data_IF_723715591756
#
_entry.id   IF_723715591756
#
_cell.length_a   1.000
_cell.length_b   1.000
_cell.length_c   1.000
_cell.angle_alpha   90.00
_cell.angle_beta   90.00
_cell.angle_gamma   90.00
#
_symmetry.space_group_name_H-M   'P 1'
#
loop_
_entity.id
_entity.type
_entity.pdbx_description
1 polymer ?
#
# COMPACT_ATOMS: atom_id res chain seq x y z
N UNK A 1 24.65 3.82 2.54
CA UNK A 1 23.37 3.03 2.12
C UNK A 1 23.10 3.50 0.77
N UNK A 2 22.32 3.11 -0.10
CA UNK A 2 22.06 2.97 -1.15
C UNK A 2 20.47 3.86 -1.07
N UNK A 3 19.83 3.55 -0.23
CA UNK A 3 18.02 4.37 -0.12
C UNK A 3 18.15 5.09 1.10
N UNK A 4 17.93 5.94 1.01
CA UNK A 4 17.68 7.26 2.05
C UNK A 4 16.70 7.58 2.70
N UNK A 5 16.37 7.32 3.68
CA UNK A 5 14.94 7.54 4.27
C UNK A 5 14.37 8.79 3.96
N UNK A 6 14.93 10.21 3.86
CA UNK A 6 13.87 11.08 3.34
C UNK A 6 13.67 10.99 2.31
N UNK A 7 14.37 9.72 1.24
CA UNK A 7 13.44 10.30 -0.23
C UNK A 7 12.50 9.42 -0.40
N UNK A 8 11.55 8.59 0.70
CA UNK A 8 10.50 8.07 0.70
C UNK A 8 9.41 9.03 1.45
N UNK A 9 8.55 9.14 0.89
CA UNK A 9 7.52 9.53 1.29
C UNK A 9 6.35 9.00 2.31
N UNK A 10 5.72 9.39 3.12
CA UNK A 10 5.20 8.76 4.23
C UNK A 10 3.67 9.53 4.40
N UNK A 11 3.17 9.04 5.63
CA UNK A 11 1.68 9.79 5.82
C UNK A 11 1.58 9.57 7.06
N UNK A 12 0.78 10.30 7.63
CA UNK A 12 0.43 10.41 9.48
C UNK A 12 -0.68 10.98 9.38
N UNK A 13 -1.32 10.24 10.55
CA UNK A 13 -2.56 9.85 10.76
C UNK A 13 -2.55 10.36 12.36
N UNK A 14 -3.99 11.35 13.10
CA UNK A 14 -3.91 11.09 14.30
C UNK A 14 -4.47 9.88 14.78
N UNK A 15 -4.30 9.38 16.05
CA UNK A 15 -4.60 8.14 16.41
C UNK A 15 -6.20 8.41 17.84
N UNK A 16 -6.88 7.92 17.54
CA UNK A 16 -8.00 8.25 18.67
C UNK A 16 -8.04 7.46 19.75
N UNK A 17 -8.56 7.87 21.08
CA UNK A 17 -7.93 7.57 22.75
C UNK A 17 -8.38 5.71 22.33
N UNK A 18 -9.28 5.66 21.89
CA UNK A 18 -9.23 4.41 21.82
C UNK A 18 -8.10 2.96 20.96
N UNK A 19 -7.19 4.06 20.29
CA UNK A 19 -6.15 3.92 19.33
C UNK A 19 -4.95 3.83 20.38
N UNK A 20 -4.97 4.67 21.45
CA UNK A 20 -3.91 5.07 22.08
C UNK A 20 -3.50 6.25 22.16
N UNK A 21 -4.33 7.33 21.27
CA UNK A 21 -4.02 8.24 21.26
C UNK A 21 -2.30 8.84 20.49
N UNK A 22 -2.27 9.96 20.30
CA UNK A 22 -1.11 10.30 19.34
C UNK A 22 -0.84 10.31 17.79
N UNK A 23 -0.10 10.01 16.91
CA UNK A 23 0.17 9.94 15.77
C UNK A 23 0.76 8.97 14.86
N UNK A 24 0.28 8.45 14.25
CA UNK A 24 0.83 7.03 13.69
C UNK A 24 1.65 7.34 12.30
N UNK A 25 2.48 7.04 12.05
CA UNK A 25 3.18 7.29 10.82
C UNK A 25 3.28 5.89 9.76
N UNK A 26 3.05 5.84 8.64
CA UNK A 26 3.35 4.74 7.79
C UNK A 26 4.14 5.33 6.31
N UNK A 27 4.77 4.57 5.92
CA UNK A 27 5.34 4.77 4.65
C UNK A 27 4.47 3.85 3.48
N UNK A 28 4.42 4.14 2.42
CA UNK A 28 3.20 3.39 1.71
C UNK A 28 4.03 2.24 0.49
N UNK A 29 5.55 2.90 0.54
CA UNK A 29 6.39 1.80 -0.11
C UNK A 29 7.19 0.46 0.96
N UNK A 30 6.66 0.59 1.92
CA UNK A 30 7.03 -0.45 2.37
C UNK A 30 5.68 -0.66 3.50
N UNK A 31 4.75 -1.91 3.06
CA UNK A 31 3.64 -2.66 3.40
C UNK A 31 3.57 -2.68 5.32
N UNK A 32 4.96 -2.88 5.63
CA UNK A 32 4.95 -3.26 7.19
C UNK A 32 5.97 -1.87 8.05
N UNK A 33 5.98 -1.41 7.56
CA UNK A 33 6.92 -0.30 8.38
C UNK A 33 6.22 0.80 8.69
N UNK A 34 5.68 0.94 10.03
CA UNK A 34 4.79 1.61 10.53
C UNK A 34 5.30 1.87 11.97
N UNK A 35 4.95 3.69 12.65
CA UNK A 35 5.43 3.54 14.17
C UNK A 35 4.55 4.58 14.22
N UNK A 36 4.84 4.83 15.59
CA UNK A 36 3.46 6.06 16.47
C UNK A 36 4.37 6.98 17.34
N UNK A 37 4.12 7.75 17.12
CA UNK A 37 4.67 9.34 18.57
C UNK A 37 3.63 9.73 19.07
N UNK A 38 3.94 10.44 20.45
CA UNK A 38 2.80 11.31 21.08
C UNK A 38 2.32 12.69 20.36
N UNK A 39 3.65 13.33 19.55
CA UNK A 39 3.42 14.33 18.56
C UNK A 39 4.16 14.20 17.14
N UNK A 40 3.64 14.88 16.54
CA UNK A 40 4.44 14.86 14.61
C UNK A 40 6.00 14.61 14.82
N UNK A 41 6.00 15.35 15.49
CA UNK A 41 7.93 15.56 15.60
C UNK A 41 8.47 13.80 15.49
N UNK A 42 7.46 13.71 16.83
CA UNK A 42 8.22 12.11 17.58
C UNK A 42 7.81 10.77 16.58
N UNK A 43 6.62 11.28 16.08
CA UNK A 43 6.05 10.18 14.91
C UNK A 43 6.55 10.35 13.48
N UNK A 44 7.68 10.96 13.02
CA UNK A 44 8.33 11.71 12.13
C UNK A 44 10.05 10.67 12.66
N UNK A 45 10.52 11.09 13.67
CA UNK A 45 11.59 10.61 14.44
C UNK A 45 11.56 9.23 14.32
N UNK A 46 10.39 8.66 14.76
CA UNK A 46 10.46 7.04 14.95
C UNK A 46 9.91 6.58 13.98
N UNK A 47 9.16 7.03 12.90
CA UNK A 47 8.86 6.52 11.52
C UNK A 47 10.46 6.14 10.89
N UNK A 48 11.40 7.13 10.92
CA UNK A 48 12.49 7.18 9.97
C UNK A 48 13.74 6.00 10.80
N UNK A 49 13.60 5.71 12.07
CA UNK A 49 14.29 5.40 12.64
C UNK A 49 13.48 3.76 12.21
N UNK A 50 12.60 3.52 12.30
CA UNK A 50 11.82 2.04 11.83
C UNK A 50 12.25 1.80 10.35
N UNK A 51 12.31 3.14 9.35
CA UNK A 51 12.52 2.41 8.31
C UNK A 51 14.22 2.33 7.98
N UNK A 52 14.69 3.03 8.35
CA UNK A 52 16.46 2.70 8.06
C UNK A 52 16.15 0.84 8.55
N UNK A 53 16.26 0.81 10.13
CA UNK A 53 15.68 -0.51 10.73
C UNK A 53 15.36 -1.54 9.20
N UNK A 54 14.25 -1.38 9.00
CA UNK A 54 13.51 -2.12 7.70
C UNK A 54 14.29 -2.32 6.27
N UNK A 55 15.29 -0.99 5.94
CA UNK A 55 16.14 -1.22 4.86
C UNK A 55 17.36 -1.61 5.08
N UNK A 56 17.87 -1.98 6.43
CA UNK A 56 18.80 -2.71 6.73
C UNK A 56 18.79 -3.96 6.94
N UNK A 57 17.30 -4.61 7.30
CA UNK A 57 17.11 -5.69 7.34
C UNK A 57 16.89 -6.74 5.98
N UNK A 58 16.53 -5.94 5.36
CA UNK A 58 16.12 -6.19 3.53
C UNK A 58 17.28 -6.60 2.90
N UNK A 59 18.37 -5.73 3.25
CA UNK A 59 19.45 -5.68 2.34
C UNK A 59 20.42 -6.58 3.43
N UNK A 60 20.96 -6.54 4.60
CA UNK A 60 21.16 -8.06 4.89
C UNK A 60 20.92 -9.88 4.51
N UNK A 61 18.99 -9.87 3.91
CA UNK A 61 18.67 -11.00 3.74
C UNK A 61 18.69 -10.49 1.85
N UNK A 62 19.52 -9.89 1.75
CA UNK A 62 19.35 -9.78 -0.11
C UNK A 62 17.83 -9.44 -0.91
N UNK A 63 17.10 -9.15 -0.21
CA UNK A 63 15.48 -8.91 -0.20
C UNK A 63 15.47 -7.46 -1.14
N UNK A 64 14.55 -7.26 -1.90
CA UNK A 64 14.48 -6.14 -2.96
C UNK A 64 14.34 -5.16 -1.80
N UNK A 65 15.03 -4.35 -1.82
CA UNK A 65 14.17 -2.27 -1.56
C UNK A 65 13.34 -1.94 -1.98
N UNK A 66 12.27 -1.63 -1.65
CA UNK A 66 11.31 -0.93 -2.80
C UNK A 66 11.98 0.69 -2.85
N UNK A 67 11.83 1.38 -4.38
CA UNK A 67 11.99 2.49 -4.89
C UNK A 67 11.40 3.09 -4.26
N UNK A 68 11.59 4.58 -4.23
CA UNK A 68 10.64 5.66 -3.71
C UNK A 68 9.45 5.77 -4.08
N UNK A 69 8.53 6.52 -3.89
CA UNK A 69 7.26 6.12 -4.79
C UNK A 69 6.62 5.18 -5.52
N UNK A 70 7.47 3.83 -5.67
CA UNK A 70 6.88 2.30 -6.05
C UNK A 70 5.81 1.91 -5.65
N UNK A 71 5.17 2.47 -4.39
CA UNK A 71 3.70 1.58 -4.10
C UNK A 71 3.98 0.27 -3.64
N UNK A 72 5.59 0.22 -3.57
CA UNK A 72 5.89 -1.18 -2.62
C UNK A 72 6.59 -2.60 -3.81
N UNK A 73 7.33 -3.66 -2.82
CA UNK A 73 7.98 -4.36 -4.71
C UNK A 73 6.53 -5.09 -4.86
N UNK A 74 6.15 -5.28 -5.73
CA UNK A 74 4.98 -5.79 -7.04
C UNK A 74 4.85 -7.40 -6.13
N UNK A 75 3.38 -7.51 -5.62
CA UNK A 75 3.25 -8.71 -4.85
C UNK A 75 2.10 -9.42 -5.55
N UNK A 76 1.72 -8.76 -6.01
CA UNK A 76 -0.19 -9.69 -7.21
C UNK A 76 -0.89 -8.95 -5.92
N UNK A 77 -0.78 -8.23 -4.78
CA UNK A 77 -2.41 -7.58 -4.48
C UNK A 77 -2.33 -5.99 -4.90
N UNK A 78 -3.69 -5.54 -4.66
CA UNK A 78 -3.79 -4.12 -4.58
C UNK A 78 -4.93 -3.79 -3.76
N UNK A 79 -5.10 -2.81 -3.38
CA UNK A 79 -6.66 -2.37 -2.85
C UNK A 79 -6.60 -1.12 -3.49
N UNK A 80 -8.14 -1.39 -3.50
CA UNK A 80 -8.62 0.03 -4.24
C UNK A 80 -10.15 0.22 -3.84
N UNK A 81 -10.14 1.83 -3.35
CA UNK A 81 -11.41 2.39 -3.36
C UNK A 81 -12.21 2.64 -4.78
N UNK A 82 -13.32 2.50 -4.75
CA UNK A 82 -14.63 2.61 -5.36
C UNK A 82 -15.96 3.28 -5.06
N UNK A 83 -16.89 4.11 -6.11
CA UNK A 83 -17.80 4.34 -5.51
C UNK A 83 -18.76 3.63 -5.20
N UNK A 84 -19.51 3.61 -4.02
CA UNK A 84 -20.81 2.64 -3.73
C UNK A 84 -21.43 2.00 -4.78
N UNK A 85 -21.52 2.85 -6.09
CA UNK A 85 -22.41 2.72 -7.14
C UNK A 85 -21.38 1.56 -7.78
N UNK A 86 -20.43 1.59 -8.16
CA UNK A 86 -19.72 0.99 -8.99
C UNK A 86 -19.30 -0.53 -8.01
N UNK A 87 -19.22 -0.81 -6.92
CA UNK A 87 -18.94 -1.78 -6.17
C UNK A 87 -20.62 -2.58 -6.17
N UNK A 88 -21.78 -1.78 -6.03
CA UNK A 88 -22.70 -2.57 -6.32
C UNK A 88 -23.05 -3.14 -7.63
N UNK A 89 -22.61 -2.84 -8.79
CA UNK A 89 -22.43 -3.06 -10.00
C UNK A 89 -21.71 -4.52 -9.93
N UNK A 90 -20.70 -4.36 -9.72
CA UNK A 90 -19.84 -5.32 -9.95
C UNK A 90 -20.36 -6.32 -8.86
N UNK A 91 -20.64 -6.12 -7.57
CA UNK A 91 -21.11 -6.92 -6.82
C UNK A 91 -22.77 -7.83 -8.08
N UNK A 92 -23.39 -7.25 -8.24
CA UNK A 92 -24.49 -8.08 -9.16
C UNK A 92 -23.74 -8.73 -10.07
N UNK A 93 -23.41 -8.03 -11.04
CA UNK A 93 -22.29 -9.21 -11.93
C UNK A 93 -21.85 -10.14 -12.15
N UNK A 94 -21.15 -10.14 -10.37
CA UNK A 94 -20.34 -11.52 -10.44
C UNK A 94 -21.16 -12.47 -9.73
N UNK A 95 -22.49 -11.82 -9.30
CA UNK A 95 -23.59 -13.09 -8.88
C UNK A 95 -23.82 -13.65 -9.60
N UNK A 96 -24.12 -12.81 -10.79
CA UNK A 96 -25.20 -12.91 -12.46
C UNK A 96 -24.45 -13.79 -13.03
N UNK A 97 -23.14 -13.81 -13.10
CA UNK A 97 -22.05 -14.81 -14.10
C UNK A 97 -21.57 -16.07 -12.76
N UNK A 98 -21.41 -16.38 -11.50
CA UNK A 98 -21.42 -16.90 -10.86
C UNK A 98 -20.19 -17.30 -10.20
N UNK A 99 -19.67 -16.38 -10.08
CA UNK A 99 -17.94 -15.91 -9.91
C UNK A 99 -17.95 -15.02 -8.49
N UNK A 100 -17.16 -14.92 -7.75
CA UNK A 100 -16.41 -14.37 -6.63
C UNK A 100 -16.53 -13.09 -7.33
N UNK A 101 -16.64 -11.74 -5.94
CA UNK A 101 -16.05 -10.37 -6.77
C UNK A 101 -14.52 -10.57 -7.00
N UNK A 102 -13.87 -10.96 -6.37
CA UNK A 102 -12.35 -10.45 -6.55
C UNK A 102 -12.02 -11.44 -8.02
N UNK A 103 -12.70 -12.82 -8.38
CA UNK A 103 -12.64 -13.52 -9.62
C UNK A 103 -13.23 -12.80 -10.91
N UNK A 104 -14.02 -12.06 -10.63
CA UNK A 104 -14.73 -10.90 -11.79
C UNK A 104 -13.73 -9.75 -11.54
N UNK A 105 -13.12 -9.21 -10.02
CA UNK A 105 -12.55 -7.85 -10.50
C UNK A 105 -11.07 -8.31 -11.46
N UNK A 106 -10.11 -9.41 -11.38
CA UNK A 106 -9.18 -9.87 -11.75
C UNK A 106 -9.07 -10.21 -13.58
N UNK A 107 -10.87 -11.19 -13.84
CA UNK A 107 -10.97 -11.12 -15.20
C UNK A 107 -11.09 -9.62 -16.08
N UNK A 108 -11.93 -8.57 -15.21
CA UNK A 108 -12.28 -7.24 -16.22
C UNK A 108 -10.76 -6.50 -16.38
N UNK A 109 -9.72 -6.65 -15.26
CA UNK A 109 -8.41 -6.05 -15.09
C UNK A 109 -7.42 -6.56 -16.42
N UNK A 110 -7.53 -8.32 -16.96
CA UNK A 110 -6.69 -8.52 -17.54
C UNK A 110 -7.22 -8.43 -18.97
N UNK A 111 -8.74 -8.37 -19.29
CA UNK A 111 -9.28 -7.90 -20.33
C UNK A 111 -8.92 -6.37 -20.66
N UNK A 112 -9.18 -5.70 -19.67
CA UNK A 112 -8.62 -4.21 -19.85
C UNK A 112 -7.24 -3.84 -20.16
N UNK A 113 -6.29 -4.82 -19.87
CA UNK A 113 -4.71 -4.79 -19.99
C UNK A 113 -4.79 -5.50 -21.58
N UNK A 114 -5.68 -6.45 -21.63
CA UNK A 114 -5.60 -6.95 -23.41
C UNK A 114 -5.83 -5.80 -24.31
N UNK A 115 -6.64 -5.59 -23.95
CA UNK A 115 -7.21 -4.15 -25.07
C UNK A 115 -6.36 -3.17 -25.25
N UNK A 116 -5.50 -2.51 -24.07
CA UNK A 116 -4.80 -1.49 -24.32
C UNK A 116 -3.20 -2.19 -24.61
N UNK A 117 -2.87 -3.60 -24.80
CA UNK A 117 -2.04 -3.81 -25.53
C UNK A 117 -1.83 -4.21 -26.78
N UNK A 118 -3.49 -4.33 -27.24
CA UNK A 118 -4.04 -4.12 -28.99
C UNK A 118 -3.76 -3.37 -29.80
N UNK A 119 -2.84 -2.91 -30.43
CA UNK A 119 -2.68 -2.31 -31.62
C UNK A 119 -4.18 -2.08 -32.61
N UNK A 120 -4.89 -1.22 -32.65
CA UNK A 120 -5.94 -0.64 -33.32
C UNK A 120 -5.72 -0.42 -34.38
#
# INVERSE_FOLDING_TARGET
MRHHPDDYPFEIRPLSKAEGGGFLISYPDFSECISDGETVEEAIANGRDALMATIAVLEVKGRPVPAPNSGGVASGKFVARVPKSIHAQLAMRARAEGVSLNTLVLTLLAEGLGRRESPV
#
